data_IF_310216947819
#
_entry.id   IF_310216947819
#
_cell.length_a   1.000
_cell.length_b   1.000
_cell.length_c   1.000
_cell.angle_alpha   90.00
_cell.angle_beta   90.00
_cell.angle_gamma   90.00
#
_symmetry.space_group_name_H-M   'P 1'
#
loop_
_entity.id
_entity.type
_entity.pdbx_description
1 polymer ?
#
# COMPACT_ATOMS: atom_id res chain seq x y z
N UNK A 1 19.33 11.22 -10.45
CA UNK A 1 19.27 10.36 -9.22
C UNK A 1 18.22 9.94 -9.01
N UNK A 2 17.67 9.07 -8.73
CA UNK A 2 16.50 8.77 -8.23
C UNK A 2 16.43 8.44 -6.84
N UNK A 3 15.95 9.35 -6.47
CA UNK A 3 15.24 9.23 -4.89
C UNK A 3 14.55 8.48 -4.88
N UNK A 4 15.10 7.37 -3.79
CA UNK A 4 13.87 6.01 -3.84
C UNK A 4 12.65 6.41 -2.85
N UNK A 5 11.62 6.54 -3.86
CA UNK A 5 9.92 7.26 -2.74
C UNK A 5 9.90 5.70 -2.51
N UNK A 6 9.67 5.31 -1.29
CA UNK A 6 8.91 4.43 -0.94
C UNK A 6 7.24 5.23 -0.27
N UNK A 7 6.54 4.60 -0.72
CA UNK A 7 4.96 5.29 -0.38
C UNK A 7 4.16 4.09 1.12
N UNK A 8 3.90 4.88 2.08
CA UNK A 8 3.41 4.59 3.34
C UNK A 8 2.23 4.98 3.50
N UNK A 9 1.20 3.62 3.20
CA UNK A 9 -0.35 4.18 3.28
C UNK A 9 -0.46 4.13 4.71
N UNK A 10 -1.32 5.04 5.28
CA UNK A 10 -1.43 5.98 6.64
C UNK A 10 -3.20 5.67 6.23
N UNK A 11 -3.52 4.98 7.70
CA UNK A 11 -5.41 5.00 7.50
C UNK A 11 -5.22 5.40 8.89
N UNK A 12 -5.44 6.70 9.30
CA UNK A 12 -5.84 7.45 10.13
C UNK A 12 -7.67 7.31 10.73
N UNK A 13 -7.87 6.80 12.03
CA UNK A 13 -9.40 6.95 11.93
C UNK A 13 -10.01 7.91 11.81
N UNK A 14 -11.72 7.61 11.66
CA UNK A 14 -12.55 8.20 10.85
C UNK A 14 -12.57 7.97 9.53
N UNK A 15 -12.24 7.10 8.83
CA UNK A 15 -11.80 6.95 7.49
C UNK A 15 -10.97 7.36 6.60
N UNK A 16 -10.31 8.32 7.43
CA UNK A 16 -9.01 9.34 6.68
C UNK A 16 -7.99 8.08 6.48
N UNK A 17 -7.56 8.01 4.36
CA UNK A 17 -6.70 7.69 4.34
C UNK A 17 -5.88 8.61 3.50
N UNK A 18 -4.20 8.60 4.30
CA UNK A 18 -3.42 9.17 3.00
C UNK A 18 -2.31 8.63 2.98
N UNK A 19 -1.60 8.93 1.88
CA UNK A 19 -0.28 8.15 1.57
C UNK A 19 1.44 8.96 2.16
N UNK A 20 2.04 9.27 2.81
CA UNK A 20 3.16 9.67 2.70
C UNK A 20 4.08 8.83 1.54
N UNK A 21 4.68 9.75 1.05
CA UNK A 21 5.81 9.46 0.07
C UNK A 21 7.13 9.87 0.76
N UNK A 22 7.82 9.08 1.12
CA UNK A 22 9.13 8.66 2.08
C UNK A 22 10.49 8.36 1.35
N UNK A 23 11.27 9.90 1.23
CA UNK A 23 12.40 9.20 0.41
C UNK A 23 13.82 8.92 1.39
N UNK A 24 14.72 8.58 0.86
CA UNK A 24 15.66 8.45 1.98
C UNK A 24 16.40 9.65 2.60
N UNK A 25 16.06 10.24 2.18
CA UNK A 25 16.63 11.97 2.88
C UNK A 25 15.94 12.38 4.21
N UNK A 26 14.66 12.09 3.94
CA UNK A 26 13.53 12.80 4.48
C UNK A 26 14.10 12.15 6.05
N UNK A 27 13.48 13.05 6.78
CA UNK A 27 12.82 12.84 8.46
C UNK A 27 11.56 12.56 8.45
N UNK A 28 11.44 11.15 9.25
CA UNK A 28 10.36 10.72 9.53
C UNK A 28 9.15 11.17 10.15
N UNK A 29 10.29 12.70 11.20
CA UNK A 29 9.30 13.25 12.25
C UNK A 29 8.91 14.17 11.56
N UNK A 30 9.58 14.96 10.43
CA UNK A 30 8.66 16.06 9.89
C UNK A 30 7.51 15.87 8.78
N UNK A 31 7.85 14.39 8.03
CA UNK A 31 6.51 13.84 7.44
C UNK A 31 5.43 13.62 8.13
N UNK A 32 5.52 12.95 9.61
CA UNK A 32 4.89 12.72 10.13
C UNK A 32 4.15 14.46 10.69
N UNK A 33 4.60 14.72 11.05
CA UNK A 33 4.29 16.64 11.68
C UNK A 33 3.18 17.11 10.41
N UNK A 34 3.62 16.97 9.04
CA UNK A 34 3.29 17.74 7.84
C UNK A 34 1.93 16.89 7.55
N UNK A 35 2.20 15.74 8.05
CA UNK A 35 0.33 14.57 7.50
C UNK A 35 0.07 14.96 8.31
N UNK A 36 0.03 15.25 10.05
CA UNK A 36 -0.51 15.42 10.94
C UNK A 36 -1.03 16.66 10.79
N UNK A 37 -0.36 17.89 10.24
CA UNK A 37 -1.03 19.03 9.82
C UNK A 37 -2.16 19.16 9.03
N UNK A 38 -1.72 18.46 7.37
CA UNK A 38 -2.51 18.16 6.49
C UNK A 38 -3.70 17.42 7.19
N UNK A 39 -3.69 16.40 7.76
CA UNK A 39 -5.28 16.15 8.40
C UNK A 39 -5.87 15.79 9.33
N UNK A 40 -5.62 17.59 10.16
CA UNK A 40 -6.25 18.04 11.47
C UNK A 40 -5.92 16.96 12.53
N UNK A 41 -4.90 15.86 12.76
CA UNK A 41 -4.66 15.34 13.65
C UNK A 41 -3.81 15.63 15.03
N UNK A 42 -4.23 15.06 16.10
CA UNK A 42 -3.48 15.52 17.14
C UNK A 42 -2.10 15.14 17.25
N UNK A 43 -1.32 15.85 18.15
CA UNK A 43 0.07 15.87 17.65
C UNK A 43 0.91 14.75 18.70
N UNK A 44 -0.16 13.62 19.55
CA UNK A 44 0.68 12.58 20.03
C UNK A 44 0.67 11.95 18.93
N UNK A 45 0.36 11.41 17.57
CA UNK A 45 0.21 11.16 16.58
C UNK A 45 1.56 11.20 15.99
N UNK A 46 2.06 11.97 16.11
CA UNK A 46 2.92 12.75 15.31
C UNK A 46 4.59 11.54 15.60
N UNK A 47 4.72 11.18 17.14
CA UNK A 47 5.71 10.57 17.41
C UNK A 47 5.12 8.84 17.16
N UNK A 48 4.12 8.28 17.22
CA UNK A 48 3.87 7.14 16.57
C UNK A 48 3.93 6.78 15.03
N UNK A 49 3.38 7.85 14.11
CA UNK A 49 3.70 7.99 12.67
C UNK A 49 4.78 8.14 12.21
N UNK A 50 5.96 8.42 13.14
CA UNK A 50 7.08 8.61 12.97
C UNK A 50 7.99 7.57 13.45
N UNK A 51 7.98 6.69 14.16
CA UNK A 51 8.74 5.56 14.71
C UNK A 51 7.93 4.75 13.41
N UNK A 52 6.84 4.82 12.92
CA UNK A 52 6.02 3.58 11.71
C UNK A 52 6.89 4.23 10.59
N UNK A 53 7.26 4.83 10.15
CA UNK A 53 7.57 5.27 8.78
C UNK A 53 9.11 5.06 9.80
N UNK A 54 9.82 5.44 10.00
CA UNK A 54 11.15 4.74 10.37
C UNK A 54 11.44 3.52 10.63
N UNK A 55 10.90 2.59 10.82
CA UNK A 55 10.64 0.87 11.19
C UNK A 55 11.07 0.65 9.25
N UNK A 56 9.45 0.86 8.78
CA UNK A 56 9.38 0.35 7.29
C UNK A 56 10.67 1.00 6.50
N UNK A 57 10.70 2.70 6.54
CA UNK A 57 12.10 2.39 6.21
C UNK A 57 13.42 1.82 6.44
N UNK A 58 13.52 1.56 7.19
CA UNK A 58 14.63 0.60 7.98
C UNK A 58 14.48 -1.17 7.64
N UNK A 59 12.96 -1.40 7.48
CA UNK A 59 13.07 -2.70 6.74
C UNK A 59 13.08 -2.55 5.08
N UNK A 60 12.47 -1.80 4.55
CA UNK A 60 13.08 -1.45 3.04
C UNK A 60 14.56 -1.39 2.84
N UNK A 61 15.53 -0.73 3.59
CA UNK A 61 16.62 -0.63 3.24
C UNK A 61 17.14 -2.14 3.58
N UNK A 62 17.06 -2.36 4.58
CA UNK A 62 17.69 -4.00 4.84
C UNK A 62 16.94 -5.36 3.36
N UNK A 63 15.59 -5.15 2.98
CA UNK A 63 15.55 -5.29 1.78
C UNK A 63 16.21 -4.89 0.57
N UNK A 64 16.31 -3.88 0.42
CA UNK A 64 16.93 -3.63 -1.03
C UNK A 64 18.39 -3.98 -0.86
N UNK A 65 19.29 -4.29 0.62
CA UNK A 65 20.52 -4.50 0.49
C UNK A 65 20.85 -5.92 0.07
N UNK A 66 19.39 -6.57 0.83
CA UNK A 66 19.93 -8.03 0.58
C UNK A 66 19.36 -8.74 -0.79
N UNK A 67 18.66 -7.45 -1.43
CA UNK A 67 18.26 -8.02 -2.78
C UNK A 67 19.38 -7.53 -3.72
N UNK A 68 20.08 -6.45 -3.23
CA UNK A 68 21.68 -6.62 -4.13
C UNK A 68 22.52 -7.07 -4.13
N UNK A 69 22.56 -7.97 -2.61
CA UNK A 69 23.29 -8.94 -2.27
C UNK A 69 23.43 -10.11 -2.54
N UNK A 70 22.19 -10.50 -3.09
CA UNK A 70 21.51 -11.78 -3.60
C UNK A 70 21.72 -11.68 -4.94
N UNK A 71 21.43 -10.31 -5.75
CA UNK A 71 21.52 -10.04 -7.34
C UNK A 71 22.71 -10.33 -7.56
N UNK A 72 23.49 -9.45 -6.68
CA UNK A 72 25.52 -9.53 -6.86
C UNK A 72 25.63 -11.64 -6.70
N UNK A 73 25.75 -12.08 -5.76
CA UNK A 73 25.71 -13.27 -5.57
C UNK A 73 24.79 -14.39 -6.80
N UNK A 74 24.03 -14.31 -7.32
CA UNK A 74 23.01 -15.02 -8.81
C UNK A 74 24.48 -14.06 -9.88
N UNK A 75 25.13 -13.16 -9.64
CA UNK A 75 25.91 -12.86 -10.91
C UNK A 75 26.67 -13.24 -10.83
N UNK A 76 27.48 -13.58 -9.33
CA UNK A 76 28.71 -14.13 -9.29
C UNK A 76 28.61 -16.04 -9.79
N UNK A 77 27.64 -15.83 -9.00
CA UNK A 77 27.08 -17.67 -9.25
C UNK A 77 26.87 -17.97 -10.99
N UNK A 78 26.25 -17.14 -11.12
CA UNK A 78 25.82 -17.25 -13.10
C UNK A 78 27.18 -17.83 -14.04
N UNK A 79 28.15 -17.25 -13.24
CA UNK A 79 29.66 -17.13 -14.05
C UNK A 79 30.31 -18.43 -14.16
N UNK A 80 29.79 -19.69 -12.49
CA UNK A 80 30.46 -21.01 -12.37
C UNK A 80 29.32 -21.90 -12.17
N UNK A 81 29.07 -22.77 -13.33
CA UNK A 81 28.99 -23.80 -13.54
C UNK A 81 27.96 -24.74 -12.13
N UNK A 82 26.69 -25.06 -12.98
CA UNK A 82 26.27 -26.73 -12.74
C UNK A 82 26.04 -26.79 -11.29
N UNK A 83 25.08 -27.61 -10.88
CA UNK A 83 24.23 -28.78 -9.98
C UNK A 83 23.85 -27.94 -8.92
N UNK A 84 22.80 -28.64 -8.42
CA UNK A 84 22.32 -29.18 -7.04
C UNK A 84 21.00 -27.90 -6.81
N UNK A 85 19.88 -28.65 -7.25
CA UNK A 85 17.95 -28.25 -6.36
C UNK A 85 18.34 -29.20 -5.04
N UNK A 86 17.44 -29.52 -4.82
CA UNK A 86 16.30 -28.02 -3.69
C UNK A 86 16.27 -28.13 -1.98
N UNK A 87 16.73 -27.14 -1.60
CA UNK A 87 16.64 -27.50 0.44
C UNK A 87 14.95 -27.15 0.39
N UNK A 88 14.46 -28.89 1.20
CA UNK A 88 13.21 -28.58 1.92
C UNK A 88 13.14 -27.50 3.42
N UNK A 89 11.92 -27.51 3.31
CA UNK A 89 11.65 -26.72 4.62
C UNK A 89 12.47 -27.43 6.04
N UNK A 90 12.08 -25.79 7.30
CA UNK A 90 12.03 -26.05 7.84
C UNK A 90 11.23 -25.20 8.74
N UNK A 91 10.27 -25.14 9.85
CA UNK A 91 9.68 -24.34 10.34
C UNK A 91 9.79 -23.91 12.08
N UNK A 92 10.10 -22.97 12.52
CA UNK A 92 9.96 -22.01 13.71
C UNK A 92 10.14 -21.12 13.77
N UNK A 93 9.39 -19.76 14.80
CA UNK A 93 8.93 -19.94 15.71
C UNK A 93 7.71 -19.03 16.23
N UNK A 94 6.65 -19.38 16.70
CA UNK A 94 5.71 -18.25 17.38
C UNK A 94 6.24 -17.31 18.60
N UNK A 95 5.34 -16.17 18.68
CA UNK A 95 5.35 -15.24 19.30
C UNK A 95 4.12 -14.31 19.00
N UNK A 96 3.15 -14.67 19.33
CA UNK A 96 2.72 -15.12 20.71
C UNK A 96 1.85 -13.65 21.18
N UNK A 97 1.45 -12.60 20.83
CA UNK A 97 0.49 -11.93 21.53
C UNK A 97 -0.83 -11.67 21.44
N UNK A 98 -1.89 -11.81 21.25
CA UNK A 98 -3.48 -11.78 21.14
C UNK A 98 -3.66 -10.48 22.22
N UNK A 99 -3.46 -8.98 22.05
CA UNK A 99 -4.31 -8.39 22.57
C UNK A 99 -5.37 -7.74 21.56
N UNK A 100 -6.49 -7.52 22.20
CA UNK A 100 -7.97 -6.96 21.89
C UNK A 100 -7.95 -5.51 21.08
N UNK A 101 -7.46 -5.28 20.42
CA UNK A 101 -7.65 -4.14 19.63
C UNK A 101 -8.08 -4.53 17.87
N UNK A 102 -9.37 -4.81 18.35
CA UNK A 102 -9.91 -4.30 16.35
C UNK A 102 -10.41 -3.18 16.25
N UNK A 103 -8.99 -2.89 15.49
CA UNK A 103 -9.11 -0.94 14.51
C UNK A 103 -7.56 -1.15 14.37
N UNK A 104 -8.28 -1.06 13.19
CA UNK A 104 -6.45 -0.45 12.05
C UNK A 104 -5.60 -1.76 11.18
N UNK A 105 -6.02 -2.52 10.47
CA UNK A 105 -5.35 -3.34 9.84
C UNK A 105 -4.87 -2.02 8.46
N UNK A 106 -3.60 -1.96 8.70
CA UNK A 106 -2.07 -1.56 7.87
C UNK A 106 -1.91 -2.69 6.75
N UNK A 107 -2.31 -1.86 5.69
CA UNK A 107 -2.02 -3.00 4.47
C UNK A 107 -0.33 -2.60 3.63
N UNK A 108 0.33 -4.04 3.79
CA UNK A 108 1.55 -4.03 3.17
C UNK A 108 1.46 -2.74 1.30
N UNK A 109 2.24 -2.25 1.19
CA UNK A 109 2.24 -1.52 -0.39
C UNK A 109 2.18 -2.00 -1.24
N UNK A 110 1.15 -2.60 -1.66
CA UNK A 110 0.99 -2.95 -3.36
C UNK A 110 2.01 -2.67 -4.09
N UNK A 111 3.31 -3.73 -4.70
CA UNK A 111 4.00 -3.33 -5.79
C UNK A 111 3.23 -3.32 -7.29
N UNK A 112 2.20 -3.37 -7.15
CA UNK A 112 1.15 -3.25 -8.44
C UNK A 112 1.19 -2.09 -8.92
N UNK A 113 1.08 -1.89 -10.19
CA UNK A 113 0.47 -0.55 -10.86
C UNK A 113 -0.78 -0.12 -10.76
N UNK A 114 -0.88 0.94 -10.66
CA UNK A 114 -2.03 1.86 -10.65
C UNK A 114 -2.50 1.73 -11.95
N UNK A 115 -3.77 1.57 -12.48
CA UNK A 115 -4.57 1.57 -13.45
C UNK A 115 -5.38 2.70 -13.57
N UNK A 116 -6.02 3.34 -12.57
CA UNK A 116 -6.73 4.20 -12.79
C UNK A 116 -7.03 4.62 -11.61
N UNK A 117 -7.55 6.03 -11.11
CA UNK A 117 -7.98 6.29 -9.34
C UNK A 117 -9.58 6.89 -9.95
N UNK A 118 -10.51 5.85 -8.91
CA UNK A 118 -12.04 6.42 -9.02
C UNK A 118 -12.46 7.27 -7.72
N UNK A 119 -13.24 8.22 -8.85
CA UNK A 119 -13.51 9.48 -7.22
C UNK A 119 -15.00 9.11 -7.39
N UNK A 120 -14.89 8.69 -6.05
CA UNK A 120 -17.03 8.23 -5.32
C UNK A 120 -17.01 9.45 -4.25
N UNK A 121 -18.47 9.77 -5.01
CA UNK A 121 -18.80 10.88 -4.05
C UNK A 121 -19.63 10.00 -2.74
N UNK A 122 -19.68 9.98 -1.74
CA UNK A 122 -20.34 9.92 -0.48
C UNK A 122 -21.41 10.22 -0.05
N UNK A 123 -21.45 12.13 0.15
CA UNK A 123 -22.37 12.76 0.35
C UNK A 123 -22.13 14.13 -0.25
N UNK A 124 -22.90 15.14 -0.84
CA UNK A 124 -22.49 16.22 -0.70
C UNK A 124 -21.58 17.30 -0.26
N UNK A 125 -20.64 17.28 -1.39
CA UNK A 125 -19.24 18.18 -0.41
C UNK A 125 -18.82 17.03 -0.21
N UNK A 126 -18.70 15.54 -0.15
CA UNK A 126 -17.58 14.54 0.34
C UNK A 126 -17.52 13.80 -0.88
N UNK A 127 -16.33 13.42 -0.78
CA UNK A 127 -15.58 12.43 -1.68
C UNK A 127 -14.40 11.54 -1.33
N UNK A 128 -14.37 10.19 -1.79
CA UNK A 128 -13.46 9.39 -1.51
C UNK A 128 -12.90 9.02 -2.56
N UNK A 129 -11.38 8.42 -2.62
CA UNK A 129 -10.90 8.10 -3.91
C UNK A 129 -10.53 6.31 -3.61
N UNK A 130 -10.66 5.59 -4.91
CA UNK A 130 -10.15 4.55 -4.97
C UNK A 130 -8.95 4.48 -5.49
N UNK A 131 -7.99 3.79 -5.44
CA UNK A 131 -6.75 3.51 -6.16
C UNK A 131 -7.25 2.45 -7.53
N UNK A 132 -7.77 1.68 -7.96
CA UNK A 132 -7.67 0.32 -8.86
C UNK A 132 -5.84 -0.12 -9.62
N UNK A 133 -5.59 -0.92 -8.90
CA UNK A 133 -4.75 -1.84 -9.62
C UNK A 133 -4.66 -2.97 -10.08
N UNK A 134 -3.62 -3.42 -10.97
CA UNK A 134 -4.05 -4.64 -11.77
C UNK A 134 -4.52 -5.89 -10.73
N UNK A 135 -5.13 -6.40 -11.30
CA UNK A 135 -5.48 -7.87 -10.49
C UNK A 135 -6.75 -7.95 -9.21
N UNK A 136 -6.52 -6.35 -8.92
CA UNK A 136 -7.80 -6.35 -7.79
C UNK A 136 -8.57 -6.45 -8.04
N UNK A 137 -9.61 -6.96 -6.70
CA UNK A 137 -10.70 -7.55 -6.89
C UNK A 137 -11.84 -6.37 -6.53
N UNK A 138 -12.77 -5.87 -7.42
CA UNK A 138 -13.70 -4.79 -7.22
C UNK A 138 -14.53 -5.18 -5.92
N UNK A 139 -14.88 -5.90 -5.51
CA UNK A 139 -15.83 -6.40 -4.47
C UNK A 139 -14.97 -6.16 -3.17
N UNK A 140 -14.16 -6.69 -3.10
CA UNK A 140 -13.02 -6.13 -2.24
C UNK A 140 -12.43 -5.00 -1.67
N UNK A 141 -12.25 -4.08 -2.72
CA UNK A 141 -12.25 -2.35 -3.13
C UNK A 141 -13.70 -1.76 -2.81
N UNK A 142 -14.23 -2.44 -2.92
CA UNK A 142 -15.74 -1.58 -2.77
C UNK A 142 -16.34 -2.16 -1.46
N UNK A 143 -15.95 -3.13 -0.48
CA UNK A 143 -16.16 -3.48 0.76
C UNK A 143 -15.26 -2.88 1.66
N UNK A 144 -14.19 -2.82 1.59
CA UNK A 144 -12.86 -1.77 2.19
C UNK A 144 -13.55 -0.56 1.90
N UNK A 145 -14.14 0.65 0.80
CA UNK A 145 -13.84 1.64 1.10
C UNK A 145 -15.60 1.78 1.83
N UNK A 146 -16.58 0.88 1.75
CA UNK A 146 -17.75 0.95 2.67
C UNK A 146 -17.51 1.01 3.89
N UNK A 147 -16.29 0.10 5.05
CA UNK A 147 -16.08 -0.01 5.65
C UNK A 147 -15.47 1.07 5.94
N UNK A 148 -14.62 1.94 5.33
CA UNK A 148 -14.03 2.62 5.90
C UNK A 148 -14.84 4.30 5.77
N UNK A 149 -15.54 4.37 5.00
CA UNK A 149 -16.21 5.24 4.90
C UNK A 149 -18.16 5.33 5.44
N UNK A 150 -17.92 4.36 6.33
CA UNK A 150 -19.46 4.20 7.27
C UNK A 150 -20.83 3.94 6.31
N UNK A 151 -20.42 3.42 4.93
CA UNK A 151 -21.48 3.04 3.73
C UNK A 151 -22.55 2.06 3.97
N UNK A 152 -23.57 2.12 3.41
CA UNK A 152 -24.09 1.07 3.79
C UNK A 152 -24.31 -0.16 2.47
N UNK A 153 -24.40 -1.48 2.95
CA UNK A 153 -24.25 -2.10 1.72
C UNK A 153 -25.11 -2.05 0.37
N UNK A 154 -26.08 -1.24 0.85
CA UNK A 154 -26.37 -0.65 -0.74
C UNK A 154 -25.57 -0.27 -1.78
N UNK A 155 -25.06 0.94 -1.17
CA UNK A 155 -23.36 1.81 -1.94
C UNK A 155 -22.60 0.93 -2.57
N UNK A 156 -22.18 -0.52 -1.67
CA UNK A 156 -21.23 -1.48 -2.44
C UNK A 156 -21.45 -1.67 -3.35
N UNK A 157 -22.79 -2.06 -3.67
CA UNK A 157 -23.34 -2.59 -5.20
C UNK A 157 -23.28 -1.19 -6.61
N UNK A 158 -23.59 -0.39 -5.96
CA UNK A 158 -23.41 1.01 -6.99
C UNK A 158 -21.74 1.17 -6.86
N UNK A 159 -20.66 0.87 -6.39
CA UNK A 159 -19.41 1.17 -5.90
C UNK A 159 -18.87 0.18 -6.88
N UNK A 160 -19.35 -1.10 -6.94
CA UNK A 160 -18.69 -2.34 -7.51
C UNK A 160 -19.17 -2.17 -9.24
N UNK A 161 -20.00 -1.74 -9.30
CA UNK A 161 -20.80 -1.22 -10.69
C UNK A 161 -19.37 0.01 -11.74
N UNK A 162 -19.31 1.27 -10.62
CA UNK A 162 -18.37 1.85 -11.58
C UNK A 162 -17.16 1.73 -11.78
N UNK A 163 -16.66 0.72 -10.56
CA UNK A 163 -14.81 0.08 -10.91
C UNK A 163 -15.07 -1.15 -11.97
N UNK A 164 -16.15 -1.18 -12.24
CA UNK A 164 -15.96 -2.52 -13.37
C UNK A 164 -16.64 -1.76 -14.69
N UNK A 165 -17.16 -0.39 -14.83
CA UNK A 165 -17.24 -0.28 -15.60
C UNK A 165 -16.20 0.72 -16.25
N UNK A 166 -14.83 1.59 -15.18
CA UNK A 166 -13.78 2.34 -15.44
C UNK A 166 -12.87 1.29 -15.73
N UNK A 167 -12.44 0.07 -15.12
CA UNK A 167 -11.91 -1.32 -15.81
C UNK A 167 -11.93 -1.89 -17.06
N UNK A 168 -13.45 -1.81 -17.99
CA UNK A 168 -14.15 -1.81 -18.82
C UNK A 168 -13.22 -0.69 -20.39
N UNK A 169 -13.66 0.43 -19.79
CA UNK A 169 -12.86 1.71 -20.16
C UNK A 169 -11.58 1.65 -21.08
N UNK A 170 -10.67 1.07 -19.16
CA UNK A 170 -9.37 1.14 -19.50
C UNK A 170 -8.95 0.02 -20.30
N UNK A 171 -9.81 -1.17 -20.34
CA UNK A 171 -8.88 -2.12 -20.99
C UNK A 171 -9.53 -1.92 -22.62
N UNK A 172 -10.37 -1.25 -23.10
CA UNK A 172 -10.99 -0.98 -24.69
C UNK A 172 -9.77 0.20 -24.88
N UNK A 173 -9.61 1.26 -24.06
CA UNK A 173 -8.91 2.39 -24.52
C UNK A 173 -7.02 2.11 -24.77
N UNK A 174 -7.06 0.74 -23.78
CA UNK A 174 -5.92 0.16 -24.13
C UNK A 174 -5.61 -0.72 -25.29
N UNK A 175 -6.16 -1.61 -25.48
CA UNK A 175 -6.72 -2.13 -26.49
C UNK A 175 -6.77 -1.18 -27.55
N UNK A 176 -6.95 -0.67 -28.16
CA UNK A 176 -6.85 0.69 -29.36
C UNK A 176 -5.65 1.36 -29.41
N UNK A 177 -4.83 1.74 -28.31
CA UNK A 177 -3.46 2.19 -28.43
C UNK A 177 -2.39 1.26 -28.85
N UNK A 178 -2.77 0.07 -28.94
CA UNK A 178 -1.78 -1.53 -29.22
C UNK A 178 -1.69 -1.91 -30.39
N UNK A 179 -3.19 -1.36 -31.05
CA UNK A 179 -3.42 -1.66 -32.51
C UNK A 179 -2.79 -0.32 -33.54
#
# INVERSE_FOLDING_TARGET
MDDAVIYVDVSVGDGKVGQIAVRRTDSAFELAETFCRAFDLDRSYIRRLALLVQDRLQEYLASEAQRRQDERERVLRGMGQGLAMPSEARTRAEIGQSTKAEEFRFHAPSVRPVLFKLRVEIAPGRAGLIAVRENDDPQVLARNFCKTFGLKASSRVTIVFQIQEHLTHYRLERLERMA
#
